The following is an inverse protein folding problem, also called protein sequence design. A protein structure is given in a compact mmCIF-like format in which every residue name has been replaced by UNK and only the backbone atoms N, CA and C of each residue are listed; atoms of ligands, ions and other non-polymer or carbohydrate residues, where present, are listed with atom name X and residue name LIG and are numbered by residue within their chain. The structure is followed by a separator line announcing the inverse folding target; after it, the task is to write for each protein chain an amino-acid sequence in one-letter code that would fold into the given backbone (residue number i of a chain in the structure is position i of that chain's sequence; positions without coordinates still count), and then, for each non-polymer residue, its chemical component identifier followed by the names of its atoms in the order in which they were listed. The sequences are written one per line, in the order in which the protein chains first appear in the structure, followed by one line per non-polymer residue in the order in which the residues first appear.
data_IF_109619140602
#
_entry.id   IF_109619140602
#
_cell.length_a   1.000
_cell.length_b   1.000
_cell.length_c   1.000
_cell.angle_alpha   90.00
_cell.angle_beta   90.00
_cell.angle_gamma   90.00
#
_symmetry.space_group_name_H-M   'P 1'
#
loop_
_entity.id
_entity.type
_entity.pdbx_description
1 polymer ?
#
# COMPACT_ATOMS: atom_id res chain seq x y z
N UNK A 1 30.55 -62.03 -27.05
CA UNK A 1 30.26 -61.56 -29.02
C UNK A 1 28.71 -61.60 -28.98
N UNK A 2 28.37 -60.31 -28.87
CA UNK A 2 27.16 -60.16 -29.71
C UNK A 2 27.10 -58.24 -29.95
N UNK A 3 27.33 -58.12 -31.13
CA UNK A 3 27.33 -56.36 -31.79
C UNK A 3 25.94 -55.79 -31.68
N UNK A 4 25.93 -55.05 -31.27
CA UNK A 4 24.55 -53.55 -31.66
C UNK A 4 24.78 -52.53 -32.44
N UNK A 5 23.74 -52.54 -33.64
CA UNK A 5 23.56 -51.75 -34.63
C UNK A 5 23.51 -50.57 -33.90
N UNK A 6 24.20 -49.42 -34.73
CA UNK A 6 23.72 -47.96 -35.33
C UNK A 6 22.56 -47.57 -35.81
N UNK A 7 21.68 -46.57 -35.74
CA UNK A 7 20.52 -45.98 -35.87
C UNK A 7 20.63 -44.95 -36.43
N UNK A 8 21.24 -44.34 -37.61
CA UNK A 8 21.07 -43.09 -37.92
C UNK A 8 19.35 -42.14 -38.18
N UNK A 9 19.80 -41.03 -37.02
CA UNK A 9 18.20 -40.27 -37.49
C UNK A 9 19.04 -39.16 -38.00
N UNK A 10 17.86 -38.68 -39.18
CA UNK A 10 18.15 -37.39 -40.33
C UNK A 10 17.74 -36.05 -39.39
N UNK A 11 18.75 -35.23 -39.33
CA UNK A 11 18.65 -33.62 -39.65
C UNK A 11 17.28 -32.88 -39.94
N UNK A 12 15.91 -32.23 -39.84
CA UNK A 12 15.77 -31.54 -40.39
C UNK A 12 15.98 -30.35 -40.04
N UNK A 13 16.23 -29.15 -40.51
CA UNK A 13 16.00 -28.25 -40.58
C UNK A 13 15.08 -27.45 -40.45
N UNK A 14 14.72 -26.57 -39.59
CA UNK A 14 13.73 -25.41 -39.31
C UNK A 14 14.35 -24.07 -39.60
N UNK A 15 13.86 -23.34 -40.59
CA UNK A 15 14.25 -21.92 -41.04
C UNK A 15 12.84 -21.38 -39.98
N UNK A 16 13.15 -20.26 -39.40
CA UNK A 16 12.17 -19.47 -38.25
C UNK A 16 12.73 -18.37 -38.71
N UNK A 17 11.65 -17.33 -40.01
CA UNK A 17 11.73 -16.04 -39.93
C UNK A 17 11.65 -15.33 -38.58
N UNK A 18 12.51 -14.48 -38.71
CA UNK A 18 12.85 -12.79 -37.67
C UNK A 18 11.22 -12.19 -38.03
N UNK A 19 10.24 -12.21 -36.98
CA UNK A 19 9.27 -11.27 -37.17
C UNK A 19 9.48 -10.05 -36.25
N UNK A 20 9.79 -9.15 -36.84
CA UNK A 20 10.14 -7.78 -36.52
C UNK A 20 9.12 -7.39 -34.86
N UNK A 21 9.08 -7.64 -34.34
CA UNK A 21 8.41 -7.40 -32.52
C UNK A 21 7.96 -5.88 -32.73
N UNK A 22 7.22 -4.87 -32.69
CA UNK A 22 6.98 -3.88 -32.22
C UNK A 22 7.15 -3.37 -31.02
N UNK A 23 7.87 -2.90 -30.60
CA UNK A 23 8.60 -2.15 -29.02
C UNK A 23 7.45 -1.15 -28.77
N UNK A 24 6.97 -0.63 -29.57
CA UNK A 24 5.79 0.84 -29.36
C UNK A 24 5.05 1.27 -28.44
N UNK A 25 4.68 0.05 -27.70
CA UNK A 25 3.13 0.30 -26.64
C UNK A 25 4.45 0.76 -25.13
N UNK A 26 4.20 2.06 -25.22
CA UNK A 26 4.18 2.36 -23.65
C UNK A 26 3.34 1.33 -23.13
N UNK A 27 3.46 1.12 -21.48
CA UNK A 27 2.76 0.69 -20.39
C UNK A 27 1.24 1.59 -20.29
N UNK A 28 0.39 1.47 -20.86
CA UNK A 28 -0.70 2.32 -20.51
C UNK A 28 -0.93 2.90 -18.98
N UNK A 29 -0.30 2.30 -18.15
CA UNK A 29 0.07 2.64 -16.51
C UNK A 29 0.09 4.22 -16.72
N UNK A 30 1.44 4.33 -17.40
CA UNK A 30 2.24 5.22 -17.14
C UNK A 30 1.17 6.26 -17.80
N UNK A 31 0.42 6.18 -18.72
CA UNK A 31 -0.44 7.16 -18.97
C UNK A 31 -1.81 7.72 -18.28
N UNK A 32 -2.14 6.55 -17.74
CA UNK A 32 -2.76 7.41 -16.01
C UNK A 32 -2.80 8.08 -15.26
N UNK A 33 -1.22 7.63 -15.13
CA UNK A 33 -0.38 8.54 -14.24
C UNK A 33 -0.32 9.73 -14.44
N UNK A 34 0.36 9.83 -15.60
CA UNK A 34 0.37 11.39 -16.69
C UNK A 34 -1.00 12.31 -16.74
N UNK A 35 -2.68 11.40 -17.07
CA UNK A 35 -3.56 11.85 -16.78
C UNK A 35 -4.24 12.54 -15.34
N UNK A 36 -4.05 11.41 -14.30
CA UNK A 36 -3.97 12.32 -12.89
C UNK A 36 -2.77 13.27 -12.66
N UNK A 37 -1.85 13.36 -13.42
CA UNK A 37 -0.88 14.54 -13.24
C UNK A 37 -1.26 15.98 -13.86
N UNK A 38 -2.03 16.00 -14.76
CA UNK A 38 -2.66 16.84 -15.39
C UNK A 38 -3.61 17.65 -14.45
N UNK A 39 -4.42 16.98 -13.86
CA UNK A 39 -5.59 17.80 -13.19
C UNK A 39 -4.84 18.24 -11.69
N UNK A 40 -3.66 17.96 -11.65
CA UNK A 40 -3.18 18.45 -10.25
C UNK A 40 -1.94 19.40 -10.50
N UNK A 41 -1.52 20.06 -11.80
CA UNK A 41 -1.04 21.39 -12.08
C UNK A 41 0.19 21.87 -11.31
N UNK A 42 0.88 20.82 -10.36
CA UNK A 42 2.31 21.32 -9.66
C UNK A 42 2.93 19.91 -9.84
N UNK A 43 4.06 20.14 -10.38
CA UNK A 43 5.02 19.66 -10.32
C UNK A 43 5.34 19.00 -8.60
N UNK A 44 5.15 17.73 -7.97
CA UNK A 44 5.77 17.58 -6.84
C UNK A 44 4.66 18.04 -5.79
N UNK A 45 3.60 18.39 -5.73
CA UNK A 45 2.05 18.05 -4.95
C UNK A 45 1.13 17.26 -5.46
N UNK A 46 0.44 16.78 -4.43
CA UNK A 46 -0.16 15.83 -4.85
C UNK A 46 -1.69 16.13 -3.51
N UNK A 47 -2.53 16.71 -3.79
CA UNK A 47 -3.97 17.36 -3.08
C UNK A 47 -4.54 16.05 -2.55
N UNK A 48 -4.13 15.11 -1.87
CA UNK A 48 -4.29 14.28 -1.17
C UNK A 48 -4.01 14.31 0.14
N UNK A 49 -5.17 14.28 1.32
CA UNK A 49 -4.50 14.37 2.57
C UNK A 49 -5.22 12.75 3.26
N UNK A 50 -6.43 12.44 3.39
CA UNK A 50 -6.97 10.78 3.26
C UNK A 50 -7.32 10.20 2.27
N UNK A 51 -6.99 9.11 1.81
CA UNK A 51 -7.76 8.29 0.62
C UNK A 51 -7.65 6.63 1.44
N UNK A 52 -8.69 6.00 0.68
CA UNK A 52 -8.95 4.32 1.13
C UNK A 52 -9.08 3.70 0.11
N UNK A 53 -8.59 2.82 0.49
CA UNK A 53 -8.88 1.21 -0.11
C UNK A 53 -9.32 0.15 0.07
N UNK A 54 -10.32 -0.65 -0.51
CA UNK A 54 -11.23 -1.34 0.19
C UNK A 54 -11.12 -2.48 -0.73
N UNK A 55 -10.10 -3.56 -0.40
CA UNK A 55 -9.69 -4.54 -1.03
C UNK A 55 -10.85 -5.79 -1.31
N UNK A 56 -11.38 -6.13 -1.90
CA UNK A 56 -12.08 -7.38 -1.92
C UNK A 56 -11.81 -8.71 -2.37
N UNK A 57 -11.39 -9.76 -1.80
CA UNK A 57 -10.70 -11.16 -2.37
C UNK A 57 -12.32 -12.03 -2.64
N UNK A 58 -13.28 -11.41 -1.92
CA UNK A 58 -14.38 -12.51 -2.24
C UNK A 58 -16.07 -11.65 -3.49
N UNK A 59 -15.55 -11.00 -3.94
CA UNK A 59 -16.17 -10.46 -5.04
C UNK A 59 -15.33 -10.89 -6.30
N UNK A 60 -16.13 -11.62 -7.02
CA UNK A 60 -15.38 -12.19 -8.13
C UNK A 60 -16.46 -11.41 -9.84
N UNK A 61 -15.31 -11.33 -11.27
CA UNK A 61 -16.34 -10.01 -11.91
C UNK A 61 -16.05 -11.36 -13.33
N UNK A 62 -17.36 -11.73 -14.03
CA UNK A 62 -16.80 -12.18 -15.08
C UNK A 62 -18.29 -11.36 -16.45
N UNK A 63 -17.48 -12.06 -17.69
CA UNK A 63 -18.95 -11.01 -18.21
C UNK A 63 -19.81 -12.98 -18.74
N UNK A 64 -21.25 -12.10 -18.89
CA UNK A 64 -22.03 -13.19 -18.83
C UNK A 64 -22.65 -13.22 -20.28
N UNK A 65 -22.24 -14.23 -20.86
CA UNK A 65 -23.21 -14.99 -22.16
C UNK A 65 -23.61 -16.21 -21.81
N UNK A 66 -23.25 -17.24 -21.43
CA UNK A 66 -23.66 -18.90 -21.45
C UNK A 66 -23.27 -19.78 -20.23
N UNK A 67 -22.77 -19.18 -19.02
CA UNK A 67 -21.53 -19.71 -18.60
C UNK A 67 -22.70 -20.52 -16.89
N UNK A 68 -23.71 -20.08 -16.52
CA UNK A 68 -24.76 -20.65 -15.42
C UNK A 68 -25.93 -20.87 -15.87
N UNK A 69 -25.94 -22.20 -16.40
CA UNK A 69 -27.28 -23.03 -16.20
C UNK A 69 -27.86 -23.22 -14.63
N UNK A 70 -28.82 -22.72 -14.77
CA UNK A 70 -29.89 -22.79 -13.63
C UNK A 70 -29.98 -23.76 -12.91
N UNK A 71 -29.03 -23.78 -11.53
CA UNK A 71 -29.34 -24.58 -10.86
C UNK A 71 -30.05 -24.29 -9.57
N UNK A 72 -31.34 -23.95 -9.82
CA UNK A 72 -32.33 -24.08 -8.84
C UNK A 72 -32.84 -25.61 -8.28
N UNK A 73 -31.96 -26.22 -7.55
CA UNK A 73 -32.03 -27.32 -6.50
C UNK A 73 -31.97 -26.65 -5.32
N UNK A 74 -33.22 -26.67 -4.49
CA UNK A 74 -32.95 -25.71 -3.10
C UNK A 74 -32.48 -26.72 -2.63
N UNK A 75 -30.95 -26.16 -2.24
CA UNK A 75 -30.06 -26.02 -0.42
C UNK A 75 -28.99 -25.25 -0.93
N UNK A 76 -28.64 -24.22 -0.99
CA UNK A 76 -27.99 -22.88 -1.56
C UNK A 76 -26.52 -23.03 -0.57
N UNK A 77 -25.71 -24.37 -0.16
CA UNK A 77 -24.80 -24.15 0.35
C UNK A 77 -23.75 -24.77 -0.43
N UNK A 78 -24.34 -25.17 -1.81
CA UNK A 78 -23.86 -26.13 -2.53
C UNK A 78 -23.45 -25.40 -4.42
N UNK A 79 -23.86 -23.89 -4.29
CA UNK A 79 -23.56 -23.47 -5.69
C UNK A 79 -21.79 -23.65 -6.09
N UNK A 80 -21.20 -24.64 -6.65
CA UNK A 80 -20.25 -24.55 -7.23
C UNK A 80 -20.43 -23.68 -8.57
N UNK A 81 -19.57 -22.74 -9.20
CA UNK A 81 -19.35 -22.53 -10.18
C UNK A 81 -18.34 -23.29 -11.34
N UNK A 82 -19.00 -24.15 -11.95
CA UNK A 82 -18.22 -25.13 -13.07
C UNK A 82 -17.51 -24.12 -13.34
N UNK A 83 -15.66 -23.33 -12.73
CA UNK A 83 -15.27 -22.70 -13.29
C UNK A 83 -14.29 -22.88 -14.99
N UNK A 84 -15.02 -24.12 -15.61
CA UNK A 84 -14.06 -24.86 -16.50
C UNK A 84 -15.31 -24.08 -17.75
N UNK A 85 -16.39 -23.69 -17.76
CA UNK A 85 -17.31 -22.81 -18.16
C UNK A 85 -17.32 -21.67 -18.14
N UNK A 86 -16.47 -21.00 -17.37
CA UNK A 86 -16.45 -19.48 -17.08
C UNK A 86 -15.44 -18.85 -18.01
N UNK A 87 -15.81 -17.84 -19.43
CA UNK A 87 -15.30 -16.55 -20.16
C UNK A 87 -14.62 -15.94 -19.43
N UNK A 88 -13.42 -16.31 -19.34
CA UNK A 88 -12.92 -15.42 -18.69
C UNK A 88 -12.79 -13.76 -19.45
N UNK A 89 -13.10 -12.77 -19.09
CA UNK A 89 -12.37 -11.67 -19.69
C UNK A 89 -11.41 -11.40 -19.12
N UNK A 90 -10.53 -10.72 -20.67
CA UNK A 90 -8.49 -10.79 -19.85
C UNK A 90 -9.33 -9.09 -19.39
N UNK A 91 -9.18 -8.69 -17.87
CA UNK A 91 -9.18 -7.81 -17.62
C UNK A 91 -7.95 -7.30 -16.62
N UNK A 92 -7.72 -5.89 -17.49
CA UNK A 92 -6.05 -5.39 -16.30
C UNK A 92 -6.14 -4.87 -15.44
N UNK A 93 -5.46 -5.08 -14.47
CA UNK A 93 -5.37 -4.45 -13.09
C UNK A 93 -5.57 -3.07 -13.59
N UNK A 94 -6.06 -2.15 -12.46
CA UNK A 94 -6.78 -0.57 -12.52
C UNK A 94 -7.43 -0.23 -13.56
N UNK A 95 -8.62 -1.51 -14.41
CA UNK A 95 -9.12 -1.10 -15.15
C UNK A 95 -10.50 -0.83 -14.66
N UNK A 96 -11.26 0.66 -14.43
CA UNK A 96 -12.46 0.88 -13.92
C UNK A 96 -13.72 0.71 -14.38
N UNK A 97 -14.49 -0.25 -13.31
CA UNK A 97 -15.66 -1.09 -13.51
C UNK A 97 -16.97 0.12 -13.18
N UNK A 98 -16.94 0.73 -12.69
CA UNK A 98 -17.66 2.01 -11.81
C UNK A 98 -16.58 3.25 -11.52
N UNK A 99 -17.41 4.21 -11.92
CA UNK A 99 -17.20 5.43 -11.35
C UNK A 99 -18.06 5.84 -11.05
N UNK A 100 -17.83 6.34 -9.50
CA UNK A 100 -19.05 6.88 -8.68
C UNK A 100 -18.46 8.03 -7.90
N UNK A 101 -19.65 9.29 -7.39
CA UNK A 101 -18.99 9.95 -6.68
C UNK A 101 -18.02 10.40 -5.48
N UNK A 102 -17.08 10.47 -5.46
CA UNK A 102 -15.97 9.93 -4.37
C UNK A 102 -15.37 9.01 -4.54
N UNK A 103 -15.61 8.26 -5.99
CA UNK A 103 -15.14 6.54 -5.66
C UNK A 103 -14.50 5.92 -6.75
N UNK A 104 -13.81 4.96 -7.16
CA UNK A 104 -13.77 3.87 -8.67
C UNK A 104 -13.87 2.57 -8.08
N UNK A 105 -14.58 1.60 -8.46
CA UNK A 105 -14.34 0.26 -8.19
C UNK A 105 -13.62 -0.34 -10.02
N UNK A 106 -12.78 -0.88 -9.11
CA UNK A 106 -11.57 -1.16 -10.09
C UNK A 106 -10.98 -2.96 -9.77
N UNK A 107 -10.01 -3.23 -10.90
CA UNK A 107 -9.62 -4.62 -10.75
C UNK A 107 -8.57 -4.81 -10.29
N UNK A 108 -8.34 -5.75 -9.11
CA UNK A 108 -6.98 -5.28 -8.28
C UNK A 108 -5.92 -6.22 -8.68
N UNK A 109 -6.29 -7.59 -9.42
CA UNK A 109 -5.37 -8.84 -9.88
C UNK A 109 -6.08 -9.30 -10.87
N UNK A 110 -5.33 -9.28 -12.17
CA UNK A 110 -5.56 -9.59 -13.14
C UNK A 110 -4.43 -10.93 -13.00
N UNK A 111 -5.15 -11.90 -13.12
CA UNK A 111 -4.82 -13.22 -13.22
C UNK A 111 -5.20 -14.39 -14.47
N UNK A 112 -4.56 -14.27 -15.25
CA UNK A 112 -5.00 -15.53 -16.81
C UNK A 112 -5.54 -16.53 -16.08
N UNK A 113 -5.68 -17.02 -15.11
CA UNK A 113 -6.13 -18.54 -14.58
C UNK A 113 -7.12 -18.05 -13.66
N UNK A 114 -6.94 -17.37 -12.88
CA UNK A 114 -8.18 -16.67 -11.97
C UNK A 114 -8.92 -15.55 -11.81
N UNK A 115 -10.41 -15.90 -11.22
CA UNK A 115 -11.10 -14.97 -10.80
C UNK A 115 -10.73 -13.50 -10.80
N UNK A 116 -10.97 -12.44 -11.16
CA UNK A 116 -10.23 -11.03 -11.06
C UNK A 116 -10.86 -10.30 -9.90
N UNK A 117 -10.22 -10.44 -8.66
CA UNK A 117 -10.92 -9.25 -7.29
C UNK A 117 -11.06 -8.45 -7.84
N UNK A 118 -11.97 -7.55 -7.24
CA UNK A 118 -12.12 -6.08 -7.36
C UNK A 118 -12.06 -5.39 -6.11
N UNK A 119 -11.77 -4.03 -6.09
CA UNK A 119 -10.97 -3.25 -5.34
C UNK A 119 -11.99 -1.64 -5.44
N UNK A 120 -12.02 -1.56 -3.80
CA UNK A 120 -12.70 0.16 -4.56
C UNK A 120 -11.89 1.15 -3.73
N UNK A 121 -11.90 2.31 -4.90
CA UNK A 121 -10.42 3.31 -4.35
C UNK A 121 -11.10 4.55 -4.49
N UNK A 122 -10.92 5.03 -2.99
CA UNK A 122 -11.91 6.60 -3.00
C UNK A 122 -11.19 8.00 -3.63
N UNK A 123 -11.85 8.75 -3.97
CA UNK A 123 -11.23 10.11 -3.99
C UNK A 123 -10.50 10.15 -2.72
N UNK A 124 -9.54 11.24 -2.39
CA UNK A 124 -8.84 11.38 -1.46
C UNK A 124 -9.70 12.59 -0.81
N UNK A 125 -9.46 12.64 0.52
CA UNK A 125 -10.64 13.94 1.38
C UNK A 125 -9.41 14.97 1.70
N UNK A 126 -9.64 15.95 1.54
CA UNK A 126 -9.06 17.13 2.11
C UNK A 126 -8.90 17.21 4.02
N UNK A 127 -8.01 17.22 4.99
CA UNK A 127 -8.24 17.59 6.71
C UNK A 127 -8.70 18.27 6.74
N UNK A 128 -10.23 18.68 5.99
CA UNK A 128 -11.04 19.81 6.59
C UNK A 128 -12.36 18.85 6.74
N UNK A 129 -13.04 20.13 6.86
CA UNK A 129 -15.07 19.97 7.74
C UNK A 129 -15.32 19.53 6.40
N UNK A 130 -15.48 20.12 4.97
CA UNK A 130 -15.83 19.86 3.92
C UNK A 130 -14.95 18.39 3.27
N UNK A 131 -13.99 17.97 3.65
CA UNK A 131 -13.75 16.66 3.34
C UNK A 131 -14.23 15.24 4.23
N UNK A 132 -14.18 16.00 5.94
CA UNK A 132 -14.87 15.01 6.10
C UNK A 132 -16.41 14.84 5.63
N UNK A 133 -17.07 15.58 5.30
CA UNK A 133 -18.55 15.94 5.02
C UNK A 133 -18.49 15.04 3.79
N UNK A 134 -17.66 15.30 2.84
CA UNK A 134 -17.39 14.36 1.59
C UNK A 134 -17.17 12.75 1.60
N UNK A 135 -16.06 12.39 2.93
CA UNK A 135 -15.79 11.43 2.86
C UNK A 135 -16.96 10.67 3.66
N UNK A 136 -18.11 11.38 4.71
CA UNK A 136 -19.32 10.54 4.83
C UNK A 136 -20.35 10.55 3.88
N UNK A 137 -20.53 11.06 3.07
CA UNK A 137 -21.13 11.18 2.13
C UNK A 137 -20.51 9.82 0.76
N UNK A 138 -19.77 9.77 0.57
CA UNK A 138 -18.91 8.63 0.13
C UNK A 138 -18.93 7.72 0.62
N UNK A 139 -19.03 7.67 1.71
CA UNK A 139 -18.68 6.24 2.49
C UNK A 139 -20.45 5.24 2.34
N UNK A 140 -21.41 6.79 2.71
CA UNK A 140 -22.45 6.08 2.52
C UNK A 140 -23.44 5.34 1.26
N UNK A 141 -22.43 6.35 0.56
CA UNK A 141 -23.00 5.96 -1.13
C UNK A 141 -22.39 4.58 -1.49
N UNK A 142 -21.50 4.04 -0.94
CA UNK A 142 -20.62 2.70 -0.78
C UNK A 142 -21.56 1.59 -0.20
N UNK A 143 -21.44 1.99 1.14
CA UNK A 143 -22.81 1.26 1.95
C UNK A 143 -24.06 0.87 1.48
N UNK A 144 -24.58 1.98 0.57
CA UNK A 144 -25.93 1.42 0.31
C UNK A 144 -25.93 0.84 -1.22
N UNK A 145 -24.88 0.90 -2.14
CA UNK A 145 -24.19 0.36 -2.82
C UNK A 145 -23.72 -1.19 -2.71
N UNK A 146 -23.11 -1.81 -1.61
CA UNK A 146 -23.10 -2.41 -0.86
C UNK A 146 -24.29 -3.65 -0.36
N UNK A 147 -25.39 -2.92 0.19
CA UNK A 147 -26.61 -3.29 0.89
C UNK A 147 -27.26 -3.61 -0.71
N UNK A 148 -27.06 -2.95 -1.68
CA UNK A 148 -27.48 -3.19 -2.84
C UNK A 148 -27.53 -4.82 -3.52
N UNK A 149 -25.85 -5.02 -3.17
CA UNK A 149 -25.19 -5.69 -3.77
C UNK A 149 -25.19 -7.08 -3.12
N UNK A 150 -25.66 -6.64 -1.61
CA UNK A 150 -26.13 -7.91 -1.18
C UNK A 150 -27.82 -8.31 -0.73
N UNK A 151 -28.57 -7.46 -1.07
CA UNK A 151 -29.83 -7.63 -1.13
C UNK A 151 -30.64 -8.48 -2.48
N UNK A 152 -29.69 -7.62 -3.18
CA UNK A 152 -30.24 -8.22 -5.08
C UNK A 152 -28.92 -9.17 -5.93
N UNK A 153 -27.47 -9.31 -5.09
CA UNK A 153 -26.57 -10.32 -5.61
C UNK A 153 -26.14 -11.18 -4.91
N UNK A 154 -26.83 -12.16 -4.22
CA UNK A 154 -26.73 -12.88 -3.87
C UNK A 154 -26.58 -14.05 -4.88
N UNK A 155 -26.78 -13.61 -5.73
CA UNK A 155 -26.39 -15.26 -6.62
C UNK A 155 -25.66 -14.48 -8.08
N UNK A 156 -26.58 -13.33 -8.47
CA UNK A 156 -25.68 -12.48 -9.35
C UNK A 156 -25.76 -10.52 -9.45
N UNK A 157 -24.75 -9.60 -9.85
CA UNK A 157 -24.98 -8.54 -9.97
C UNK A 157 -24.71 -7.62 -11.15
N UNK A 158 -25.86 -7.13 -12.24
CA UNK A 158 -25.03 -6.68 -13.35
C UNK A 158 -24.46 -5.50 -13.01
N UNK A 159 -23.23 -5.17 -13.57
CA UNK A 159 -22.91 -3.65 -13.48
C UNK A 159 -23.39 -2.69 -13.97
N UNK A 160 -24.13 -2.67 -15.06
CA UNK A 160 -25.43 -1.99 -15.19
C UNK A 160 -26.38 -1.55 -14.00
N UNK A 161 -26.66 -2.50 -13.22
CA UNK A 161 -27.76 -2.40 -12.16
C UNK A 161 -27.13 -1.26 -11.21
N UNK A 162 -25.63 -1.01 -11.23
CA UNK A 162 -25.20 -0.29 -10.46
C UNK A 162 -25.08 1.03 -11.11
N UNK A 163 -25.50 1.60 -11.90
CA UNK A 163 -25.47 3.01 -13.00
C UNK A 163 -26.09 3.76 -11.70
N UNK A 164 -27.06 3.38 -10.72
CA UNK A 164 -27.53 4.24 -9.89
C UNK A 164 -26.74 4.89 -8.60
N UNK A 165 -25.60 4.32 -8.97
CA UNK A 165 -24.13 4.56 -7.42
C UNK A 165 -23.52 5.48 -8.06
N UNK A 166 -23.04 5.34 -9.73
CA UNK A 166 -22.36 5.85 -10.81
C UNK A 166 -22.02 5.60 -12.01
N UNK A 167 -21.27 5.75 -13.01
CA UNK A 167 -20.89 5.65 -14.15
C UNK A 167 -20.97 4.32 -14.56
N UNK A 168 -20.82 3.77 -15.64
CA UNK A 168 -20.32 2.56 -16.17
C UNK A 168 -20.24 2.54 -17.20
N UNK A 169 -18.51 2.07 -18.07
CA UNK A 169 -18.47 2.23 -19.22
C UNK A 169 -19.07 1.15 -20.07
N UNK A 170 -19.91 1.30 -21.30
CA UNK A 170 -20.33 0.64 -21.90
C UNK A 170 -20.37 -0.90 -22.38
N UNK A 171 -18.61 -1.08 -22.16
CA UNK A 171 -18.23 -2.33 -22.54
C UNK A 171 -18.12 -3.18 -21.36
N UNK A 172 -18.49 -2.81 -20.31
CA UNK A 172 -18.58 -3.28 -18.61
C UNK A 172 -20.25 -3.58 -18.52
N UNK A 173 -21.45 -3.27 -19.25
CA UNK A 173 -22.54 -3.23 -18.61
C UNK A 173 -22.84 -4.52 -18.40
N UNK A 174 -22.20 -5.57 -19.98
CA UNK A 174 -22.59 -7.46 -19.21
C UNK A 174 -21.61 -7.82 -18.28
N UNK A 175 -20.43 -7.05 -17.76
CA UNK A 175 -19.88 -7.82 -16.13
C UNK A 175 -20.94 -8.30 -15.33
N UNK A 176 -20.72 -8.94 -14.68
CA UNK A 176 -21.33 -9.61 -13.47
C UNK A 176 -20.72 -9.77 -12.29
N UNK A 177 -20.62 -9.04 -11.06
CA UNK A 177 -20.43 -9.19 -9.63
C UNK A 177 -20.54 -10.22 -9.04
N UNK A 178 -20.04 -11.12 -9.00
CA UNK A 178 -20.44 -12.18 -7.80
C UNK A 178 -19.97 -12.14 -6.13
N UNK A 179 -20.84 -11.93 -5.30
CA UNK A 179 -20.48 -11.79 -4.25
C UNK A 179 -20.34 -13.70 -3.40
N UNK A 180 -19.28 -14.06 -2.90
CA UNK A 180 -19.37 -15.53 -2.13
C UNK A 180 -19.54 -14.59 -0.17
N UNK A 181 -20.66 -14.92 -0.29
CA UNK A 181 -21.26 -14.33 0.93
C UNK A 181 -21.86 -12.97 0.99
N UNK A 182 -21.71 -12.74 2.60
CA UNK A 182 -21.77 -11.12 3.07
C UNK A 182 -20.76 -10.31 2.57
N UNK A 183 -20.76 -9.11 2.07
CA UNK A 183 -20.05 -7.75 1.77
C UNK A 183 -19.00 -7.28 2.62
N UNK A 184 -17.77 -7.82 2.78
CA UNK A 184 -16.99 -7.63 3.70
C UNK A 184 -15.55 -7.61 2.74
N UNK A 185 -14.39 -6.54 3.37
CA UNK A 185 -13.45 -6.07 2.32
C UNK A 185 -12.18 -6.00 3.40
N UNK A 186 -11.10 -5.74 2.57
CA UNK A 186 -10.00 -5.46 3.40
C UNK A 186 -9.63 -4.13 3.30
N UNK A 187 -9.73 -3.28 4.51
CA UNK A 187 -8.76 -1.80 4.31
C UNK A 187 -7.84 -1.38 4.30
N UNK A 188 -7.34 -0.25 3.76
CA UNK A 188 -6.16 0.26 3.35
C UNK A 188 -6.94 1.66 3.13
N UNK A 189 -5.41 2.30 4.10
CA UNK A 189 -5.71 4.23 3.35
C UNK A 189 -4.38 4.62 3.43
N UNK A 190 -4.54 5.71 2.88
CA UNK A 190 -3.60 6.47 2.33
C UNK A 190 -4.25 7.77 2.75
N UNK A 191 -2.30 7.99 3.40
CA UNK A 191 -2.63 9.59 3.98
C UNK A 191 -1.27 10.23 4.28
N UNK A 192 -1.19 11.31 3.62
CA UNK A 192 -0.32 12.67 4.02
C UNK A 192 0.11 12.50 5.41
N UNK A 193 1.76 12.36 6.12
CA UNK A 193 2.07 12.50 7.79
C UNK A 193 2.75 13.66 7.85
N UNK A 194 3.12 14.64 7.97
CA UNK A 194 4.08 15.59 8.43
C UNK A 194 5.25 14.69 9.28
N UNK A 195 6.36 14.76 8.79
CA UNK A 195 7.83 14.29 9.11
C UNK A 195 7.81 14.32 10.31
N UNK A 196 7.59 15.27 11.03
CA UNK A 196 7.68 15.97 12.58
C UNK A 196 6.36 15.57 13.16
N UNK A 197 5.44 14.80 13.00
CA UNK A 197 4.50 14.07 13.76
C UNK A 197 4.30 12.56 13.60
N UNK A 198 5.75 11.69 12.52
CA UNK A 198 6.09 10.71 12.46
C UNK A 198 6.23 9.92 14.12
N UNK A 199 6.83 10.61 14.79
CA UNK A 199 7.23 9.78 15.66
C UNK A 199 5.92 9.92 16.75
N UNK A 200 5.40 10.98 17.19
CA UNK A 200 4.04 10.66 17.47
C UNK A 200 3.29 9.25 16.69
N UNK A 201 2.60 9.30 15.42
CA UNK A 201 1.90 8.14 14.75
C UNK A 201 2.91 6.86 15.24
N UNK A 202 4.41 6.64 15.44
CA UNK A 202 4.91 5.23 15.46
C UNK A 202 4.39 5.47 16.90
N UNK A 203 4.63 6.10 18.13
CA UNK A 203 4.64 5.80 19.32
C UNK A 203 3.03 5.02 19.57
N UNK A 204 2.05 6.29 18.96
CA UNK A 204 0.13 5.74 19.32
C UNK A 204 0.07 4.22 18.33
N UNK A 205 0.83 4.09 17.38
CA UNK A 205 0.42 2.42 16.90
C UNK A 205 1.37 1.33 17.65
N UNK A 206 2.39 1.99 18.09
CA UNK A 206 3.16 0.81 19.28
C UNK A 206 1.95 0.66 20.20
N UNK A 207 2.74 -0.34 21.04
CA UNK A 207 1.81 -1.43 22.12
C UNK A 207 2.01 -0.62 23.09
N UNK A 208 0.36 -1.45 23.62
CA UNK A 208 0.37 -0.70 25.69
C UNK A 208 1.49 -1.38 26.53
N UNK A 209 1.98 0.08 26.78
CA UNK A 209 2.66 -0.44 27.68
C UNK A 209 2.32 -0.55 29.33
N UNK A 210 2.52 -1.25 29.73
CA UNK A 210 2.72 -0.67 31.51
C UNK A 210 2.60 0.44 32.03
N UNK A 211 4.20 1.56 31.80
CA UNK A 211 3.98 2.64 32.11
C UNK A 211 3.18 3.46 31.45
N UNK A 212 1.92 3.64 30.60
CA UNK A 212 1.33 4.73 30.18
C UNK A 212 0.63 5.28 30.94
N UNK A 213 0.23 5.86 31.30
CA UNK A 213 -0.51 6.88 31.84
C UNK A 213 -2.21 6.88 31.68
N UNK A 214 -3.40 6.73 32.10
CA UNK A 214 -4.51 6.22 31.47
C UNK A 214 -4.83 7.57 30.05
N UNK A 215 -4.76 8.80 30.25
CA UNK A 215 -4.32 9.96 29.50
C UNK A 215 -3.49 9.26 28.74
N UNK A 216 -2.32 8.70 28.06
CA UNK A 216 -1.81 8.49 27.26
C UNK A 216 -2.40 7.48 26.45
N UNK A 217 -3.31 6.11 27.60
CA UNK A 217 -3.95 5.45 27.25
C UNK A 217 -4.74 5.83 25.97
N UNK A 218 -5.65 6.54 26.56
CA UNK A 218 -7.21 6.83 25.72
C UNK A 218 -6.75 7.52 24.67
N UNK A 219 -5.50 8.29 24.70
CA UNK A 219 -4.56 9.36 23.47
C UNK A 219 -4.32 7.80 22.07
N UNK A 220 -3.45 6.75 22.88
CA UNK A 220 -3.09 5.80 21.57
C UNK A 220 -4.51 5.09 21.11
N UNK A 221 -5.58 4.47 22.07
CA UNK A 221 -6.45 3.68 22.07
C UNK A 221 -6.63 4.36 20.26
N UNK A 222 -7.41 5.61 20.25
CA UNK A 222 -7.63 5.97 18.99
C UNK A 222 -6.38 5.32 17.64
N UNK A 223 -5.29 5.61 17.91
CA UNK A 223 -4.68 4.60 16.83
C UNK A 223 -4.11 3.42 16.89
N UNK A 224 -4.28 2.83 17.80
CA UNK A 224 -4.05 1.28 17.91
C UNK A 224 -5.81 0.89 17.41
N UNK A 225 -6.81 0.94 18.16
CA UNK A 225 -7.80 0.71 17.76
C UNK A 225 -8.14 1.17 15.87
N UNK A 226 -8.24 2.33 15.75
CA UNK A 226 -7.94 2.82 14.18
C UNK A 226 -7.19 1.95 13.18
N UNK A 227 -5.94 1.68 13.48
CA UNK A 227 -5.38 1.34 12.50
C UNK A 227 -4.26 0.13 12.77
N UNK A 228 -4.29 -0.25 14.23
CA UNK A 228 -3.23 -1.46 14.49
C UNK A 228 -4.74 -2.56 14.91
N UNK A 229 -5.67 -2.60 15.32
CA UNK A 229 -6.32 -3.62 15.69
C UNK A 229 -6.11 -5.22 15.10
N UNK A 230 -6.62 -6.20 15.46
CA UNK A 230 -6.37 -7.45 15.08
C UNK A 230 -7.39 -7.60 14.22
N UNK A 231 -7.67 -8.34 13.30
CA UNK A 231 -8.95 -8.84 13.08
C UNK A 231 -9.76 -10.02 13.71
N UNK A 232 -11.20 -9.80 14.22
CA UNK A 232 -11.51 -10.75 14.94
C UNK A 232 -11.38 -11.67 14.12
N UNK A 233 -10.57 -13.17 14.91
CA UNK A 233 -10.95 -15.01 14.37
C UNK A 233 -9.54 -15.32 13.68
N UNK A 234 -8.20 -14.40 13.50
CA UNK A 234 -7.08 -14.72 12.90
C UNK A 234 -5.83 -14.93 13.98
N UNK A 235 -5.65 -16.31 14.39
CA UNK A 235 -4.39 -16.28 15.31
C UNK A 235 -2.47 -16.17 14.70
N UNK A 236 -2.88 -16.40 13.45
CA UNK A 236 -1.72 -16.58 12.51
C UNK A 236 -1.82 -14.77 12.14
N UNK A 237 -2.43 -14.10 12.34
CA UNK A 237 -2.54 -12.58 12.13
C UNK A 237 -1.89 -11.68 13.25
N UNK A 238 -2.18 -12.70 14.70
CA UNK A 238 -1.88 -11.60 15.66
C UNK A 238 -0.45 -11.88 16.31
N UNK A 239 0.33 -12.58 15.69
CA UNK A 239 1.53 -12.48 15.84
C UNK A 239 2.38 -11.42 14.95
N UNK A 240 1.79 -11.80 14.02
CA UNK A 240 2.62 -10.91 13.00
C UNK A 240 2.04 -9.43 12.94
N UNK A 241 1.36 -9.02 13.43
CA UNK A 241 0.53 -7.68 14.31
C UNK A 241 1.26 -7.26 15.45
N UNK A 242 1.90 -8.01 16.54
CA UNK A 242 2.07 -8.23 17.97
C UNK A 242 3.79 -7.79 17.24
N UNK A 243 4.18 -8.54 16.32
CA UNK A 243 5.85 -8.05 15.87
C UNK A 243 5.96 -6.99 15.44
N UNK A 244 4.84 -6.46 14.50
CA UNK A 244 5.08 -5.04 13.75
C UNK A 244 4.66 -3.88 14.63
N UNK A 245 3.68 -3.95 16.00
CA UNK A 245 3.97 -3.05 16.66
C UNK A 245 4.99 -2.83 17.62
N UNK A 246 5.52 -4.05 18.10
CA UNK A 246 6.93 -3.92 18.73
C UNK A 246 8.03 -3.34 18.07
N UNK A 247 8.19 -3.65 16.47
CA UNK A 247 9.02 -3.01 16.20
C UNK A 247 9.11 -1.20 15.71
N UNK A 248 7.51 -1.14 15.44
CA UNK A 248 7.54 0.51 15.54
C UNK A 248 8.16 1.06 17.14
N UNK A 249 7.78 0.33 18.72
CA UNK A 249 8.18 1.21 19.57
C UNK A 249 9.97 0.67 19.82
N UNK A 250 10.07 -0.68 19.23
CA UNK A 250 12.23 -0.71 19.89
C UNK A 250 12.49 0.73 18.99
N UNK A 251 11.99 1.21 17.28
CA UNK A 251 12.58 1.94 16.83
C UNK A 251 12.22 3.45 17.38
N UNK A 252 11.24 3.79 18.29
CA UNK A 252 10.72 5.11 18.45
C UNK A 252 11.45 5.18 19.48
N UNK A 253 11.92 4.23 20.20
CA UNK A 253 12.92 4.04 21.80
C UNK A 253 14.03 4.26 21.44
N UNK A 254 15.11 3.14 20.48
CA UNK A 254 16.00 3.41 20.13
C UNK A 254 16.72 5.17 19.88
N UNK A 255 15.62 5.65 18.90
CA UNK A 255 16.30 7.13 18.10
C UNK A 255 16.21 7.64 19.18
N UNK A 256 15.09 8.00 20.19
CA UNK A 256 14.71 8.64 21.30
C UNK A 256 15.90 8.63 22.02
N UNK A 257 16.50 7.61 22.57
CA UNK A 257 17.80 7.89 23.73
C UNK A 257 19.12 8.12 22.87
N UNK A 258 18.78 7.76 21.34
CA UNK A 258 20.16 8.50 20.51
C UNK A 258 20.27 9.97 20.65
N UNK A 259 19.32 11.15 21.02
CA UNK A 259 19.02 12.16 21.12
C UNK A 259 20.25 13.08 21.50
N UNK A 260 20.41 12.44 23.12
CA UNK A 260 22.21 13.16 23.54
C UNK A 260 23.20 13.17 23.02
N UNK A 261 23.15 11.79 22.27
CA UNK A 261 24.07 11.66 21.55
C UNK A 261 24.29 12.32 19.68
N UNK A 262 23.55 12.17 19.24
CA UNK A 262 23.20 13.18 18.02
C UNK A 262 22.08 14.14 18.15
N UNK A 263 22.63 15.66 18.54
CA UNK A 263 21.86 16.65 19.06
C UNK A 263 20.96 17.05 17.54
N UNK A 264 21.78 16.58 16.40
CA UNK A 264 20.78 16.99 15.25
C UNK A 264 19.33 16.27 15.37
N UNK A 265 19.05 15.05 16.45
CA UNK A 265 17.65 14.63 15.89
C UNK A 265 16.89 15.27 17.15
N UNK A 266 17.25 16.35 18.09
CA UNK A 266 16.24 17.34 18.14
C UNK A 266 15.49 17.90 17.28
N UNK A 267 15.55 17.87 15.70
CA UNK A 267 14.50 18.29 15.34
C UNK A 267 13.96 17.01 14.47
N UNK A 268 12.65 17.46 14.77
CA UNK A 268 11.34 16.60 14.98
C UNK A 268 11.21 15.87 12.96
N UNK A 269 11.49 16.72 11.93
CA UNK A 269 11.24 16.11 10.96
C UNK A 269 12.71 15.11 10.38
N UNK A 270 13.84 15.43 11.00
CA UNK A 270 14.43 14.17 10.77
C UNK A 270 14.76 13.04 11.80
N UNK A 271 14.16 13.64 12.74
CA UNK A 271 13.95 12.44 13.81
C UNK A 271 12.96 11.53 13.00
N UNK A 272 12.00 11.75 12.64
CA UNK A 272 10.56 11.05 11.90
C UNK A 272 11.33 10.56 10.90
N UNK A 273 12.04 10.88 9.89
CA UNK A 273 12.36 10.09 8.64
C UNK A 273 13.54 9.18 9.48
N UNK A 274 13.93 9.32 10.64
CA UNK A 274 15.05 8.10 10.59
C UNK A 274 14.17 6.95 11.17
N UNK A 275 13.35 7.51 11.91
CA UNK A 275 12.50 6.38 12.47
C UNK A 275 11.80 6.09 11.26
N UNK A 276 11.37 6.52 10.04
CA UNK A 276 10.89 5.35 8.89
C UNK A 276 11.73 4.89 7.93
N UNK A 277 13.19 5.18 8.50
CA UNK A 277 13.80 4.63 7.98
C UNK A 277 14.53 2.94 8.89
N UNK A 278 14.67 3.52 10.29
CA UNK A 278 14.50 2.25 10.99
C UNK A 278 13.64 1.33 10.77
N UNK A 279 12.37 1.55 11.10
CA UNK A 279 11.25 0.83 10.43
C UNK A 279 11.32 -0.25 9.68
N UNK A 280 11.54 0.32 8.10
CA UNK A 280 11.91 -0.39 7.37
C UNK A 280 13.21 -1.40 7.16
N UNK A 281 14.35 -1.01 7.85
CA UNK A 281 14.93 -2.13 8.29
C UNK A 281 14.91 -3.19 9.16
N UNK A 282 14.52 -3.08 10.30
CA UNK A 282 13.79 -3.58 11.01
C UNK A 282 12.43 -4.57 10.77
N UNK A 283 11.77 -4.13 10.16
CA UNK A 283 10.26 -4.54 9.58
C UNK A 283 11.35 -5.97 8.40
N UNK A 284 11.46 -5.59 8.00
CA UNK A 284 12.57 -6.48 6.20
C UNK A 284 13.66 -7.15 6.85
N UNK A 285 14.02 -7.25 8.27
CA UNK A 285 15.09 -8.04 9.41
C UNK A 285 14.77 -9.53 9.56
N UNK A 286 15.11 -10.83 8.77
CA UNK A 286 14.65 -11.99 9.68
C UNK A 286 13.70 -12.42 9.16
N UNK A 287 13.01 -11.94 8.10
CA UNK A 287 12.00 -12.73 6.99
C UNK A 287 11.98 -12.67 5.37
N UNK A 288 11.77 -13.65 4.86
CA UNK A 288 11.53 -13.79 3.32
C UNK A 288 10.04 -13.19 2.96
N UNK A 289 10.40 -12.26 2.14
CA UNK A 289 8.91 -12.05 1.69
C UNK A 289 8.33 -12.22 -0.05
N UNK A 290 7.44 -12.42 0.24
CA UNK A 290 7.34 -12.78 -1.35
C UNK A 290 6.79 -11.69 -2.21
N UNK A 291 6.79 -10.42 -1.72
CA UNK A 291 6.54 -9.01 -2.22
C UNK A 291 6.83 -8.02 -1.29
N UNK A 292 7.86 -6.92 -2.19
CA UNK A 292 8.53 -5.69 -0.94
C UNK A 292 7.46 -5.07 -0.02
N UNK A 293 6.23 -4.89 -0.68
CA UNK A 293 5.37 -3.96 0.06
C UNK A 293 4.57 -4.90 1.65
N UNK A 294 4.84 -6.30 1.68
CA UNK A 294 4.64 -6.78 2.92
C UNK A 294 5.59 -6.57 3.88
N UNK A 295 6.57 -6.11 3.81
CA UNK A 295 7.21 -6.32 4.94
C UNK A 295 6.62 -5.01 5.84
N UNK A 296 6.61 -3.74 5.37
CA UNK A 296 6.27 -2.48 6.35
C UNK A 296 4.30 -2.50 6.36
N UNK A 297 4.13 -2.26 7.73
CA UNK A 297 2.62 -1.77 7.68
C UNK A 297 2.41 0.02 7.71
N UNK A 298 3.38 0.56 7.19
CA UNK A 298 3.71 1.84 6.86
C UNK A 298 4.33 2.07 5.32
N UNK A 299 3.82 1.75 4.66
CA UNK A 299 4.18 1.83 3.17
C UNK A 299 4.35 3.15 2.93
N UNK A 300 5.55 3.06 2.34
CA UNK A 300 6.10 5.08 2.30
C UNK A 300 5.52 4.71 0.39
N UNK A 301 4.86 6.08 -0.24
CA UNK A 301 4.31 6.27 -1.82
C UNK A 301 5.75 7.34 -1.88
N UNK A 302 5.67 8.64 -0.80
CA UNK A 302 6.79 9.16 -1.07
C UNK A 302 8.20 8.59 -1.17
N UNK A 303 9.17 9.55 -2.08
CA UNK A 303 10.35 8.74 -1.59
C UNK A 303 10.93 9.13 -0.58
N UNK A 304 12.19 8.50 -0.33
CA UNK A 304 13.29 8.95 1.01
C UNK A 304 13.86 10.16 0.78
N UNK A 305 14.33 9.97 -0.56
CA UNK A 305 15.17 11.18 -1.27
C UNK A 305 14.31 12.71 -0.80
N UNK A 306 13.18 12.61 -1.42
CA UNK A 306 11.79 13.72 -1.25
C UNK A 306 11.85 14.10 0.02
N UNK A 307 11.91 13.46 1.16
CA UNK A 307 11.49 13.52 2.82
C UNK A 307 12.91 14.22 3.37
N UNK A 308 14.08 13.50 2.18
CA UNK A 308 14.93 14.38 2.92
C UNK A 308 14.93 15.71 2.44
N UNK A 309 15.02 16.27 1.12
CA UNK A 309 14.61 17.09 0.62
C UNK A 309 13.98 18.18 1.29
N UNK A 310 12.49 17.60 1.90
CA UNK A 310 11.35 18.45 2.99
C UNK A 310 12.36 19.11 4.02
N UNK A 311 13.43 18.77 4.49
CA UNK A 311 14.09 18.48 5.72
C UNK A 311 14.46 20.59 5.98
N UNK A 312 14.21 21.15 6.97
CA UNK A 312 14.68 22.65 6.83
C UNK A 312 16.09 22.73 6.48
N UNK A 313 16.44 24.03 5.12
CA UNK A 313 17.35 24.00 4.50
C UNK A 313 18.42 24.35 5.10
N UNK A 314 18.87 24.73 6.32
CA UNK A 314 20.35 24.93 6.81
C UNK A 314 20.60 23.47 7.78
N UNK A 315 19.31 22.39 8.38
CA UNK A 315 19.97 21.05 8.13
C UNK A 315 20.03 20.18 7.15
N UNK A 316 19.33 19.91 5.94
CA UNK A 316 20.03 19.55 4.79
C UNK A 316 21.11 19.74 4.46
N UNK A 317 21.33 21.67 3.83
CA UNK A 317 22.68 21.62 3.43
C UNK A 317 23.97 21.56 4.74
N UNK A 318 23.42 21.55 6.17
CA UNK A 318 24.61 20.61 6.80
C UNK A 318 24.52 19.32 7.21
N UNK A 319 24.01 18.39 6.27
CA UNK A 319 23.75 16.80 6.39
C UNK A 319 24.66 16.33 5.02
N UNK A 320 24.39 17.51 3.70
CA UNK A 320 24.81 17.49 2.63
C UNK A 320 26.39 17.35 2.33
N UNK A 321 26.52 18.55 2.97
CA UNK A 321 28.14 19.19 2.79
C UNK A 321 28.95 18.81 3.98
N UNK A 322 28.87 18.74 5.02
CA UNK A 322 29.64 18.70 6.21
C UNK A 322 29.44 16.98 6.71
N UNK A 323 28.30 16.18 6.39
CA UNK A 323 28.54 15.49 7.09
C UNK A 323 27.33 14.19 6.50
N UNK A 324 27.81 13.50 5.59
CA UNK A 324 27.37 12.09 5.15
C UNK A 324 27.85 11.51 5.71
N UNK A 325 28.81 11.56 6.56
CA UNK A 325 29.52 10.72 7.91
C UNK A 325 28.80 10.89 8.88
N UNK A 326 27.82 12.27 9.78
CA UNK A 326 26.76 11.95 10.62
C UNK A 326 25.32 10.98 10.18
N UNK A 327 25.25 11.38 9.16
CA UNK A 327 23.94 10.87 8.36
C UNK A 327 24.20 9.94 8.56
N UNK A 328 25.46 8.81 7.81
CA UNK A 328 26.04 7.69 7.92
C UNK A 328 25.87 6.95 9.28
N UNK A 329 26.90 7.79 10.12
CA UNK A 329 26.97 7.49 11.93
C UNK A 329 25.68 6.91 12.62
N UNK A 330 24.29 8.21 12.37
CA UNK A 330 22.66 7.72 13.18
C UNK A 330 22.51 6.67 12.29
N UNK A 331 22.11 6.61 11.58
CA UNK A 331 21.67 5.49 10.79
C UNK A 331 22.40 4.07 10.98
N UNK A 332 24.10 4.62 11.19
CA UNK A 332 24.49 2.66 11.46
C UNK A 332 24.52 2.72 12.47
N UNK A 333 24.50 3.95 13.60
CA UNK A 333 24.72 3.57 15.33
C UNK A 333 22.76 3.16 15.97
N UNK A 334 21.68 3.72 14.55
CA UNK A 334 20.39 3.13 14.75
C UNK A 334 20.40 1.37 14.71
N UNK A 335 21.18 0.86 13.37
CA UNK A 335 20.90 -0.57 12.74
C UNK A 335 21.86 -0.89 14.00
N UNK A 336 22.78 -0.62 14.67
CA UNK A 336 23.80 -1.35 16.08
C UNK A 336 23.17 -1.59 16.94
N UNK A 337 21.91 -0.39 17.69
CA UNK A 337 20.83 -0.44 18.46
C UNK A 337 19.63 -1.24 18.36
N UNK A 338 19.16 -1.31 17.35
CA UNK A 338 18.08 -2.60 16.82
C UNK A 338 18.86 -3.80 16.16
N UNK A 339 20.10 -4.06 17.14
CA UNK A 339 20.71 -5.32 16.57
C UNK A 339 20.56 -5.96 15.08
N UNK A 340 20.54 -5.15 13.73
CA UNK A 340 20.35 -5.51 12.79
C UNK A 340 21.81 -5.31 12.16
N UNK A 341 22.18 -6.40 10.84
CA UNK A 341 23.13 -6.20 10.51
C UNK A 341 24.26 -4.70 10.23
N UNK A 342 25.39 -4.72 10.12
CA UNK A 342 25.92 -3.79 9.79
C UNK A 342 25.56 -3.14 8.25
N UNK A 343 25.91 -1.56 7.88
CA UNK A 343 25.40 -1.09 7.13
C UNK A 343 26.35 -1.89 5.89
N UNK A 344 26.99 -2.32 5.22
CA UNK A 344 27.67 -3.15 4.54
C UNK A 344 27.04 -4.31 3.98
N UNK A 345 25.91 -4.99 4.43
CA UNK A 345 25.47 -5.82 4.06
C UNK A 345 24.39 -6.00 2.89
N UNK A 346 23.66 -6.90 2.47
CA UNK A 346 22.28 -6.59 2.08
C UNK A 346 21.67 -5.90 2.27
N UNK A 347 20.38 -4.85 1.69
CA UNK A 347 19.61 -4.51 2.46
C UNK A 347 18.44 -5.03 3.18
N UNK A 348 18.14 -5.99 2.51
CA UNK A 348 17.22 -7.39 2.96
C UNK A 348 17.95 -8.06 3.03
N UNK A 349 18.34 -8.83 4.67
CA UNK A 349 18.86 -10.09 4.62
C UNK A 349 18.61 -11.29 4.08
N UNK A 350 17.37 -11.55 3.88
CA UNK A 350 17.66 -12.68 3.24
C UNK A 350 16.29 -12.13 1.54
N UNK A 351 16.31 -11.08 2.05
CA UNK A 351 15.88 -10.56 0.18
C UNK A 351 14.71 -10.80 -0.31
N UNK A 352 13.80 -10.39 -1.05
CA UNK A 352 12.57 -10.18 -1.70
C UNK A 352 12.47 -11.74 -2.82
N UNK A 353 11.59 -12.50 -3.12
CA UNK A 353 11.32 -12.95 -4.35
C UNK A 353 10.47 -12.97 -4.25
N UNK A 354 9.56 -12.86 -5.82
CA UNK A 354 8.55 -13.08 -6.86
C UNK A 354 7.88 -14.56 -6.38
N UNK A 355 6.74 -14.50 -6.04
CA UNK A 355 6.74 -16.14 -5.62
C UNK A 355 7.01 -16.78 -5.01
N UNK A 356 7.16 -18.18 -5.29
CA UNK A 356 7.79 -19.62 -4.60
C UNK A 356 9.32 -19.73 -4.17
N UNK A 357 10.14 -19.38 -3.00
CA UNK A 357 11.22 -18.74 -2.91
C UNK A 357 12.57 -19.84 -3.71
N UNK A 358 12.01 -20.83 -4.85
CA UNK A 358 12.99 -22.03 -4.99
C UNK A 358 13.24 -21.85 -6.22
N UNK A 359 12.70 -21.00 -6.95
CA UNK A 359 12.63 -20.93 -8.70
C UNK A 359 13.24 -19.22 -8.61
N UNK A 360 12.85 -18.37 -8.50
CA UNK A 360 13.15 -16.69 -8.48
C UNK A 360 14.33 -16.55 -7.75
N UNK A 361 14.70 -15.44 -8.38
CA UNK A 361 16.06 -14.23 -8.14
C UNK A 361 15.33 -13.18 -7.41
N UNK A 362 16.31 -12.96 -6.29
CA UNK A 362 16.41 -11.47 -5.36
C UNK A 362 16.32 -10.18 -6.32
N UNK A 363 14.81 -9.46 -5.84
CA UNK A 363 14.37 -8.59 -6.85
C UNK A 363 15.36 -7.50 -6.45
N UNK A 364 15.74 -7.39 -5.24
CA UNK A 364 16.61 -6.28 -4.55
C UNK A 364 17.63 -6.80 -5.27
N UNK A 365 18.27 -7.76 -5.89
CA UNK A 365 19.95 -7.95 -6.09
C UNK A 365 20.90 -8.03 -5.19
N UNK A 366 21.71 -7.09 -5.42
CA UNK A 366 23.36 -6.64 -4.38
C UNK A 366 22.89 -5.39 -3.48
N UNK A 367 21.77 -5.06 -3.72
CA UNK A 367 21.58 -3.47 -3.31
C UNK A 367 21.94 -3.61 -1.67
N UNK A 368 22.84 -2.94 -0.94
CA UNK A 368 23.41 -2.72 0.43
C UNK A 368 22.80 -2.08 0.73
N UNK A 369 22.76 -2.00 2.53
CA UNK A 369 21.83 -0.97 2.99
C UNK A 369 23.08 0.54 2.73
N UNK A 370 24.48 0.45 3.02
CA UNK A 370 25.22 0.89 2.32
C UNK A 370 24.41 2.24 1.20
N UNK A 371 24.76 1.78 0.09
CA UNK A 371 24.23 2.21 -1.18
C UNK A 371 22.87 2.94 -1.17
N UNK A 372 22.04 2.69 -0.46
CA UNK A 372 20.89 2.74 -0.31
C UNK A 372 20.55 4.20 0.20
N UNK A 373 21.17 3.95 1.75
CA UNK A 373 21.37 5.33 2.43
C UNK A 373 22.27 6.29 2.05
N UNK A 374 23.57 6.27 1.40
CA UNK A 374 23.95 7.15 0.85
C UNK A 374 23.46 8.05 -0.05
N UNK A 375 22.80 7.37 -0.91
CA UNK A 375 21.52 8.06 -1.48
C UNK A 375 20.92 8.65 -1.68
N UNK A 376 20.19 8.50 -0.50
CA UNK A 376 19.21 9.57 -0.10
C UNK A 376 19.74 11.02 -0.05
N UNK A 377 20.82 11.75 0.81
CA UNK A 377 20.60 13.10 0.67
C UNK A 377 21.12 13.37 -0.78
N UNK A 378 21.79 12.43 -1.82
CA UNK A 378 22.32 12.96 -3.02
C UNK A 378 21.21 13.49 -3.60
N UNK A 379 19.54 13.13 -3.38
CA UNK A 379 18.33 13.27 -4.30
C UNK A 379 17.36 11.71 -4.81
N UNK A 380 18.05 10.57 -4.39
CA UNK A 380 17.98 9.34 -5.24
C UNK A 380 17.71 8.37 -3.88
N UNK A 381 16.27 7.81 -4.40
CA UNK A 381 15.49 6.77 -3.49
C UNK A 381 15.88 5.20 -4.30
N UNK A 382 17.10 4.67 -3.84
CA UNK A 382 17.08 3.35 -4.31
C UNK A 382 16.04 2.26 -4.56
N UNK A 383 15.29 2.33 -3.32
CA UNK A 383 13.89 1.63 -3.41
C UNK A 383 12.94 2.28 -4.20
N UNK A 384 13.01 2.50 -5.10
CA UNK A 384 11.78 3.44 -5.73
C UNK A 384 12.29 2.65 -7.08
N UNK A 385 10.77 2.39 -8.00
CA UNK A 385 10.88 1.43 -9.64
C UNK A 385 11.54 3.30 -10.69
N UNK A 386 11.99 4.55 -9.65
CA UNK A 386 12.70 5.48 -10.85
C UNK A 386 14.14 5.47 -10.85
N UNK A 387 14.95 5.00 -9.91
CA UNK A 387 16.32 5.34 -9.36
C UNK A 387 16.57 3.72 -9.05
N UNK A 388 15.46 2.32 -9.35
CA UNK A 388 16.43 1.11 -9.26
C UNK A 388 17.18 0.94 -10.25
N UNK A 389 18.33 0.68 -9.94
CA UNK A 389 19.05 -0.05 -10.58
C UNK A 389 18.74 -0.96 -12.23
N UNK A 390 18.04 -2.01 -11.91
CA UNK A 390 17.41 -3.03 -12.30
C UNK A 390 16.22 -2.39 -12.92
N UNK A 391 16.17 -1.65 -13.92
CA UNK A 391 14.81 -1.29 -14.39
C UNK A 391 13.71 -2.42 -15.43
N UNK A 392 14.25 -3.37 -15.87
CA UNK A 392 13.79 -4.60 -16.13
C UNK A 392 12.80 -5.11 -14.80
N UNK A 393 13.02 -4.88 -13.81
CA UNK A 393 12.32 -5.13 -12.02
C UNK A 393 11.70 -4.16 -11.31
N UNK A 394 11.82 -3.04 -11.51
CA UNK A 394 11.35 -1.71 -10.70
C UNK A 394 9.76 -2.18 -11.08
N UNK A 395 9.06 -2.32 -12.02
CA UNK A 395 7.67 -2.78 -11.63
C UNK A 395 7.45 -3.71 -10.05
N UNK A 396 8.60 -4.34 -10.09
CA UNK A 396 8.01 -5.51 -8.91
C UNK A 396 8.82 -4.92 -7.44
N UNK A 397 9.21 -3.57 -7.56
CA UNK A 397 9.26 -3.07 -6.12
C UNK A 397 7.60 -2.21 -5.49
N UNK A 398 6.50 -2.50 -6.72
CA UNK A 398 5.14 -2.74 -6.13
C UNK A 398 4.85 -1.37 -5.07
N UNK A 399 4.71 -0.53 -5.58
CA UNK A 399 4.29 1.07 -4.76
C UNK A 399 5.17 1.52 -4.04
N UNK A 400 6.59 0.97 -3.65
CA UNK A 400 7.42 2.05 -3.00
C UNK A 400 7.96 3.16 -3.92
N UNK A 401 8.11 3.94 -2.95
CA UNK A 401 8.02 5.09 -3.44
C UNK A 401 7.34 5.73 -5.04
N UNK A 402 6.30 4.93 -4.70
CA UNK A 402 5.61 5.07 -6.32
C UNK A 402 4.90 6.51 -6.81
N UNK A 403 4.92 7.37 -6.23
CA UNK A 403 4.86 8.56 -5.89
C UNK A 403 6.12 9.61 -6.26
N UNK A 404 7.05 9.14 -6.28
CA UNK A 404 8.45 9.79 -5.82
C UNK A 404 8.54 10.86 -5.30
N UNK A 405 8.55 11.93 -6.11
CA UNK A 405 8.81 13.28 -5.31
C UNK A 405 7.24 14.02 -4.68
N UNK A 406 6.20 13.60 -4.80
CA UNK A 406 5.04 13.98 -4.65
C UNK A 406 4.73 13.49 -3.18
N UNK A 407 4.48 15.06 -2.42
CA UNK A 407 3.92 15.13 -0.95
C UNK A 407 2.19 15.46 -1.05
N UNK A 408 1.57 15.36 0.40
CA UNK A 408 0.80 15.99 0.37
C UNK A 408 0.46 17.30 0.90
N UNK A 409 -0.48 18.03 0.79
CA UNK A 409 -0.60 19.54 1.78
C UNK A 409 -1.84 19.26 2.69
N UNK A 410 -1.43 18.99 4.18
CA UNK A 410 -1.81 18.74 5.13
C UNK A 410 -2.29 19.41 6.13
N UNK A 411 -2.79 19.35 7.31
CA UNK A 411 -3.48 20.76 8.25
C UNK A 411 -4.80 21.49 7.71
N UNK A 412 -5.52 22.53 8.51
CA UNK A 412 -6.84 22.71 8.52
C UNK A 412 -6.59 23.52 7.08
N UNK A 413 -5.10 24.14 6.99
CA UNK A 413 -4.73 25.37 6.25
C UNK A 413 -4.19 25.12 4.83
N UNK A 414 -4.06 23.31 4.98
CA UNK A 414 -3.50 23.21 3.64
C UNK A 414 -2.39 23.29 3.39
N UNK A 415 -1.28 24.21 4.24
CA UNK A 415 -0.02 24.75 3.72
C UNK A 415 1.30 23.52 4.41
N UNK A 416 1.18 22.64 4.55
CA UNK A 416 2.67 22.04 5.37
C UNK A 416 2.40 20.58 4.21
N UNK A 417 3.65 20.73 3.78
CA UNK A 417 3.84 19.40 3.12
C UNK A 417 3.93 18.29 3.87
N UNK A 418 3.61 16.68 3.03
CA UNK A 418 3.56 15.66 4.18
C UNK A 418 3.61 14.47 3.65
N UNK A 419 4.96 13.93 4.16
CA UNK A 419 5.34 12.31 2.78
C UNK A 419 3.60 12.03 2.98
N UNK A 420 3.87 10.86 1.76
CA UNK A 420 2.37 10.19 1.61
C UNK A 420 2.77 8.90 2.17
N UNK A 421 1.88 8.26 2.76
CA UNK A 421 2.31 6.87 3.97
C UNK A 421 0.57 6.38 3.42
N UNK A 422 0.71 4.79 3.10
CA UNK A 422 -0.10 3.93 3.01
C UNK A 422 -0.05 2.87 4.44
N UNK A 423 -1.00 2.65 4.75
CA UNK A 423 -1.39 2.12 6.13
C UNK A 423 -1.95 0.90 5.26
N UNK A 424 -1.13 -0.46 5.59
CA UNK A 424 -1.58 -1.73 5.28
C UNK A 424 -2.13 -1.95 6.09
N UNK A 425 -3.23 -3.47 6.09
CA UNK A 425 -4.10 -4.21 7.05
C UNK A 425 -4.78 -3.59 7.66
N UNK A 426 -5.28 -2.85 8.07
CA UNK A 426 -5.80 -1.78 8.97
C UNK A 426 -6.75 -2.54 9.60
N UNK A 427 -7.90 -3.66 8.80
CA UNK A 427 -8.40 -4.25 9.27
C UNK A 427 -9.07 -5.32 7.73
N UNK A 428 -8.80 -6.61 8.10
CA UNK A 428 -9.33 -7.53 7.18
C UNK A 428 -10.57 -8.07 7.26
N UNK A 429 -11.12 -8.20 6.28
CA UNK A 429 -12.63 -8.58 6.30
C UNK A 429 -13.85 -8.10 6.74
N UNK A 430 -13.65 -6.57 7.16
CA UNK A 430 -14.45 -5.71 7.49
C UNK A 430 -15.71 -6.06 6.56
N UNK A 431 -16.81 -6.07 7.66
CA UNK A 431 -18.31 -5.74 7.47
C UNK A 431 -18.23 -3.94 6.67
N UNK A 432 -19.06 -4.59 5.63
CA UNK A 432 -19.24 -3.35 5.20
C UNK A 432 -20.50 -1.93 5.40
N UNK A 433 -20.93 -2.81 6.88
CA UNK A 433 -21.54 -1.31 7.52
C UNK A 433 -21.13 -0.75 8.45
N UNK A 434 -19.99 -1.63 8.78
CA UNK A 434 -18.27 -0.89 9.22
C UNK A 434 -17.61 0.29 9.14
N UNK A 435 -17.91 0.51 7.52
CA UNK A 435 -16.80 0.83 6.46
C UNK A 435 -17.12 2.64 7.27
N UNK A 436 -17.57 2.80 6.54
CA UNK A 436 -18.47 4.41 7.25
C UNK A 436 -17.42 4.99 8.65
N UNK A 437 -18.06 4.10 9.40
CA UNK A 437 -17.44 4.81 10.98
C UNK A 437 -16.30 4.67 11.17
N UNK A 438 -15.48 3.35 10.77
CA UNK A 438 -13.96 3.46 10.66
C UNK A 438 -13.57 4.20 9.72
N UNK A 439 -14.02 4.41 8.56
CA UNK A 439 -12.99 5.65 7.82
C UNK A 439 -13.29 6.96 8.43
N UNK A 440 -14.02 6.88 9.44
CA UNK A 440 -14.12 8.61 9.75
C UNK A 440 -13.17 8.76 11.32
N UNK A 441 -13.82 7.32 11.74
CA UNK A 441 -11.95 7.18 12.59
C UNK A 441 -10.93 7.54 12.70
N UNK A 442 -10.53 6.86 11.24
CA UNK A 442 -9.01 7.10 10.78
C UNK A 442 -8.94 8.64 10.22
N UNK A 443 -9.90 9.16 9.68
CA UNK A 443 -9.68 10.55 8.84
C UNK A 443 -9.46 11.28 10.54
N UNK A 444 -10.36 10.81 11.72
CA UNK A 444 -10.38 12.21 12.32
C UNK A 444 -8.62 11.77 12.94
N UNK A 445 -8.46 10.92 13.51
CA UNK A 445 -7.15 10.49 13.76
C UNK A 445 -5.49 11.06 12.86
N UNK A 446 -5.94 10.97 11.51
CA UNK A 446 -4.91 11.38 10.89
C UNK A 446 -4.88 13.22 11.23
N UNK A 447 -6.16 13.70 10.92
CA UNK A 447 -5.97 15.34 10.75
C UNK A 447 -6.05 15.62 12.31
N UNK A 448 -5.92 14.62 13.35
CA UNK A 448 -5.70 15.29 14.55
C UNK A 448 -3.86 14.90 14.64
N UNK A 449 -3.29 13.78 14.70
CA UNK A 449 -1.94 13.90 14.48
C UNK A 449 -1.27 14.97 13.87
N UNK A 450 -1.33 15.25 12.15
CA UNK A 450 -1.08 16.23 11.64
C UNK A 450 -1.48 17.34 13.08
N UNK A 451 -2.78 17.61 12.96
CA UNK A 451 -2.19 19.35 13.77
C UNK A 451 -1.81 18.87 15.32
N UNK A 452 -1.34 17.62 15.57
CA UNK A 452 -0.88 17.57 16.94
C UNK A 452 -1.51 17.62 18.29
N UNK A 453 -2.40 17.40 17.99
CA UNK A 453 -3.49 17.92 19.00
C UNK A 453 -3.99 16.31 19.58
N UNK A 454 -3.35 14.93 18.99
CA UNK A 454 -3.29 13.47 19.16
C UNK A 454 -4.92 13.21 19.41
N UNK A 455 -5.88 13.94 19.68
CA UNK A 455 -7.50 13.14 19.68
C UNK A 455 -8.51 13.92 19.10
N UNK A 456 -8.06 15.43 19.29
CA UNK A 456 -9.50 16.09 19.18
C UNK A 456 -9.60 16.81 17.90
N UNK A 457 -10.45 15.97 16.89
CA UNK A 457 -10.31 17.09 15.94
C UNK A 457 -11.97 17.48 15.91
N UNK A 458 -12.46 18.74 15.85
CA UNK A 458 -13.95 18.83 15.64
C UNK A 458 -14.81 19.18 16.77
N UNK A 459 -14.22 18.82 17.82
CA UNK A 459 -14.83 19.89 19.01
C UNK A 459 -14.53 21.49 19.63
N UNK A 460 -15.12 21.87 18.62
CA UNK A 460 -14.73 23.53 18.92
C UNK A 460 -15.13 23.87 20.00
N UNK A 461 -13.26 24.26 20.60
CA UNK A 461 -13.21 25.29 21.95
C UNK A 461 -14.09 26.43 21.84
#
# INVERSE_FOLDING_TARGET
MYTFHQGKKSKKENQRGRGESDLSQTPVMLQRQADHEAVFGRKGIVQRAVGFEIENGKYRIFKDREVMRDYTSGLWEGVYLDESEVHYVPFRKGEVLLEGDGFTMQVDISHPAKIPYMEIVTDPFPETTHGYESLTKTMSILENMMEYIRKYGFCRTYLSSLKRFGSVPEQWEEVVIWSRGYPAGSFQMTAGIKLSQVSQLMEDLGFQQESETPEMTERKKNGRDSLMKPSEGFEDDLLTKYRRQLMLKEVAEVVEGMKNEYPVLENNDLCGLIKLIGHYLISAHGVVYSYPKNFSSLLLRTDFAAMFESLPSLLKRYLRNHNQIIWMTVVDEMNRRLGLDGIHTRLFRYGVYRGMPLSHRNILGSLSKRDWLENIPQGRDLLTSEHFSNRQRAYELESLGSYGDKMDMVGEEQNKKAPIIEFRNLRDTMSFKKWKSFAQECFRYVAAVNNGTGEKFGERS
#
